data_IF_995621412400
#
_entry.id   IF_995621412400
#
_cell.length_a   1.000
_cell.length_b   1.000
_cell.length_c   1.000
_cell.angle_alpha   90.00
_cell.angle_beta   90.00
_cell.angle_gamma   90.00
#
_symmetry.space_group_name_H-M   'P 1'
#
loop_
_entity.id
_entity.type
_entity.pdbx_description
1 polymer ?
#
# COMPACT_ATOMS: atom_id res chain seq x y z
N UNK A 1 14.06 9.16 -32.08
CA UNK A 1 13.32 7.91 -31.52
C UNK A 1 12.52 8.43 -30.28
N UNK A 2 11.34 8.85 -30.25
CA UNK A 2 10.34 9.25 -29.14
C UNK A 2 9.58 8.15 -28.34
N UNK A 3 9.99 8.18 -27.12
CA UNK A 3 9.63 7.21 -26.27
C UNK A 3 8.67 8.06 -24.99
N UNK A 4 7.71 7.61 -25.33
CA UNK A 4 6.27 8.03 -24.73
C UNK A 4 6.48 8.74 -23.42
N UNK A 5 5.54 9.46 -23.03
CA UNK A 5 5.25 10.03 -21.59
C UNK A 5 4.70 9.77 -20.40
N UNK A 6 5.28 10.16 -19.59
CA UNK A 6 4.35 9.69 -18.13
C UNK A 6 4.58 8.36 -17.88
N UNK A 7 5.52 7.83 -17.03
CA UNK A 7 6.08 6.98 -15.87
C UNK A 7 5.51 8.07 -15.12
N UNK A 8 3.85 8.04 -14.40
CA UNK A 8 3.14 8.46 -13.70
C UNK A 8 3.87 7.08 -13.01
N UNK A 9 4.44 8.05 -11.26
CA UNK A 9 5.31 6.94 -10.26
C UNK A 9 4.12 6.25 -10.21
N UNK A 10 3.86 5.22 -11.04
CA UNK A 10 2.81 4.26 -10.07
C UNK A 10 4.03 3.05 -9.79
N UNK A 11 4.40 3.40 -8.52
CA UNK A 11 4.85 2.76 -7.84
C UNK A 11 4.12 1.11 -8.08
N UNK A 12 4.64 0.53 -8.13
CA UNK A 12 3.83 -0.40 -8.14
C UNK A 12 2.59 -0.72 -7.20
N UNK A 13 1.36 -0.76 -7.46
CA UNK A 13 0.66 -1.23 -6.71
C UNK A 13 0.64 -2.65 -6.63
N UNK A 14 1.29 -3.57 -7.29
CA UNK A 14 2.19 -4.73 -7.52
C UNK A 14 2.61 -5.53 -6.83
N UNK A 15 3.78 -4.70 -6.20
CA UNK A 15 4.90 -4.93 -5.32
C UNK A 15 4.57 -4.97 -3.91
N UNK A 16 3.27 -3.73 -3.37
CA UNK A 16 3.07 -4.19 -1.77
C UNK A 16 2.25 -5.41 -1.70
N UNK A 17 2.24 -6.04 -0.43
CA UNK A 17 1.18 -7.09 -0.34
C UNK A 17 -0.01 -6.68 -0.62
N UNK A 18 -1.24 -7.26 -0.57
CA UNK A 18 -2.41 -6.98 -0.65
C UNK A 18 -2.98 -7.46 0.60
N UNK A 19 -3.76 -7.05 1.45
CA UNK A 19 -4.49 -7.32 2.53
C UNK A 19 -6.03 -7.31 2.39
N UNK A 20 -6.93 -7.95 2.80
CA UNK A 20 -8.32 -8.31 3.71
C UNK A 20 -8.12 -7.79 5.06
N UNK A 21 -9.78 -6.99 5.25
CA UNK A 21 -9.81 -6.29 6.63
C UNK A 21 -10.15 -7.82 7.51
N UNK A 22 -9.73 -8.09 8.53
CA UNK A 22 -9.95 -9.11 9.25
C UNK A 22 -11.33 -9.67 9.90
N UNK A 23 -12.46 -8.15 9.75
CA UNK A 23 -13.41 -8.25 10.19
C UNK A 23 -14.27 -8.24 8.74
N UNK A 24 -14.17 -7.55 7.80
CA UNK A 24 -15.02 -7.35 6.49
C UNK A 24 -14.70 -8.48 5.35
N UNK A 25 -13.79 -8.69 5.93
CA UNK A 25 -12.69 -9.63 4.65
C UNK A 25 -12.66 -8.77 3.22
N UNK A 26 -13.09 -7.48 3.05
CA UNK A 26 -12.55 -6.72 1.93
C UNK A 26 -11.11 -6.42 1.65
N UNK A 27 -10.58 -5.87 0.53
CA UNK A 27 -9.53 -5.21 0.02
C UNK A 27 -9.54 -4.18 0.85
N UNK A 28 -8.20 -3.49 1.45
CA UNK A 28 -7.77 -2.74 2.16
C UNK A 28 -7.22 -1.74 1.59
N UNK A 29 -7.39 -0.56 1.36
CA UNK A 29 -6.63 0.53 1.09
C UNK A 29 -5.12 0.53 1.40
N UNK A 30 -4.33 0.41 0.42
CA UNK A 30 -2.85 0.44 1.22
C UNK A 30 -2.39 1.63 0.22
N UNK A 31 -1.17 2.94 1.65
CA UNK A 31 -0.68 3.55 1.14
C UNK A 31 1.07 3.60 2.08
N UNK A 32 2.27 3.76 1.26
CA UNK A 32 2.99 4.08 1.52
C UNK A 32 3.59 5.20 2.84
N UNK A 33 3.81 5.28 4.08
CA UNK A 33 4.62 6.22 4.77
C UNK A 33 5.91 6.34 5.29
N UNK A 34 6.12 7.53 5.81
CA UNK A 34 7.40 7.58 7.11
C UNK A 34 8.87 6.66 5.27
N UNK A 35 8.68 7.65 4.79
CA UNK A 35 9.24 7.57 3.34
C UNK A 35 10.17 6.16 3.00
N UNK A 36 8.41 5.18 2.28
CA UNK A 36 8.24 4.42 2.16
C UNK A 36 8.67 3.05 3.15
N UNK A 37 8.86 3.68 4.40
CA UNK A 37 8.94 2.30 5.56
C UNK A 37 7.94 1.69 6.03
N UNK A 38 6.67 2.11 6.03
CA UNK A 38 5.89 1.57 6.57
C UNK A 38 4.54 1.30 5.53
N UNK A 39 4.08 0.83 5.59
CA UNK A 39 2.69 0.22 5.01
C UNK A 39 1.42 0.82 6.12
N UNK A 40 0.44 1.73 5.69
CA UNK A 40 -0.82 1.32 6.29
C UNK A 40 -1.97 1.19 5.32
N UNK A 41 -2.33 0.16 5.82
CA UNK A 41 -3.52 -0.37 5.44
C UNK A 41 -4.90 0.25 6.24
N UNK A 42 -5.82 0.28 5.60
CA UNK A 42 -7.32 1.31 5.79
C UNK A 42 -8.92 0.46 5.22
N UNK A 43 -9.29 -0.62 6.22
CA UNK A 43 -10.45 -0.90 5.22
C UNK A 43 -11.36 0.48 5.02
N UNK A 44 -12.27 0.24 4.24
CA UNK A 44 -12.95 1.35 3.57
C UNK A 44 -14.26 1.27 3.97
N UNK A 45 -14.87 -0.12 4.74
CA UNK A 45 -15.69 -0.33 5.33
C UNK A 45 -16.13 0.11 6.79
N UNK A 46 -15.17 -0.55 7.63
CA UNK A 46 -14.90 -0.53 9.09
C UNK A 46 -14.38 0.57 9.16
N UNK A 47 -13.28 1.10 8.36
CA UNK A 47 -12.36 2.13 9.03
C UNK A 47 -11.51 1.49 9.78
N UNK A 48 -11.21 0.35 9.86
CA UNK A 48 -9.92 -0.53 10.59
C UNK A 48 -8.55 -0.29 10.09
N UNK A 49 -7.38 0.49 10.64
CA UNK A 49 -5.80 0.39 10.63
C UNK A 49 -5.17 -0.42 10.55
N UNK A 50 -4.48 -0.63 9.98
CA UNK A 50 -3.47 -1.70 10.49
C UNK A 50 -2.36 -1.54 9.48
N UNK A 51 -0.89 -0.88 10.43
CA UNK A 51 0.03 -0.72 9.72
C UNK A 51 1.28 -1.67 9.87
N UNK A 52 1.64 -2.18 8.39
CA UNK A 52 3.03 -2.64 8.34
C UNK A 52 4.47 -2.38 8.28
N UNK A 53 5.42 -2.56 8.83
CA UNK A 53 6.84 -1.50 8.84
C UNK A 53 7.22 -2.83 6.98
N UNK A 54 7.62 -2.45 5.96
CA UNK A 54 8.62 -2.90 4.97
C UNK A 54 9.66 -2.77 4.73
N UNK A 55 10.61 -1.95 6.17
CA UNK A 55 12.01 -2.68 6.26
C UNK A 55 12.68 -3.58 7.56
N UNK A 56 13.88 -4.03 7.33
CA UNK A 56 14.42 -5.12 8.16
C UNK A 56 14.21 -4.24 9.47
N UNK A 57 13.86 -4.47 10.57
CA UNK A 57 14.01 -4.01 11.93
C UNK A 57 16.11 -4.11 12.01
N UNK A 58 16.34 -3.10 12.73
CA UNK A 58 18.02 -2.81 13.41
C UNK A 58 18.00 -3.49 14.19
#
# INVERSE_FOLDING_TARGET
>A
MPSSPDLVRDIPRIELPERLCTWCKVLMRKRLVGGNQFIHYTCPKCIFQHTRRLGPKP
#
